data_IF_293744272729
#
_entry.id   IF_293744272729
#
_cell.length_a   1.000
_cell.length_b   1.000
_cell.length_c   1.000
_cell.angle_alpha   90.00
_cell.angle_beta   90.00
_cell.angle_gamma   90.00
#
_symmetry.space_group_name_H-M   'P 1'
#
loop_
_entity.id
_entity.type
_entity.pdbx_description
1 polymer ?
#
# COMPACT_ATOMS: atom_id res chain seq x y z
N UNK A 1 -10.54 -0.73 3.49
CA UNK A 1 -10.09 -1.73 4.54
C UNK A 1 -10.57 -2.97 4.36
N UNK A 2 -10.70 -3.39 2.84
CA UNK A 2 -11.11 -4.91 2.74
C UNK A 2 -9.89 -5.57 3.28
N UNK A 3 -8.84 -6.03 3.06
CA UNK A 3 -7.69 -6.54 3.24
C UNK A 3 -7.32 -6.89 5.07
N UNK A 4 -7.59 -6.19 5.75
CA UNK A 4 -7.60 -6.21 7.14
C UNK A 4 -8.61 -7.18 7.62
N UNK A 5 -10.15 -6.97 7.30
CA UNK A 5 -11.05 -8.00 8.02
C UNK A 5 -11.00 -9.41 7.20
N UNK A 6 -10.06 -9.82 5.78
CA UNK A 6 -9.74 -11.08 5.68
C UNK A 6 -8.53 -12.06 6.64
N UNK A 7 -7.61 -10.93 7.36
CA UNK A 7 -6.30 -11.13 7.74
C UNK A 7 -7.05 -10.82 9.37
N UNK A 8 -7.84 -10.34 9.50
CA UNK A 8 -8.51 -11.09 10.89
C UNK A 8 -9.60 -12.04 11.14
N UNK A 9 -10.30 -12.66 9.93
CA UNK A 9 -10.91 -13.74 9.85
C UNK A 9 -10.15 -15.40 9.86
N UNK A 10 -8.65 -14.82 8.85
CA UNK A 10 -7.69 -15.93 9.41
C UNK A 10 -7.38 -16.34 10.34
N UNK A 11 -6.95 -15.36 11.38
CA UNK A 11 -6.37 -15.19 12.45
C UNK A 11 -7.73 -16.01 13.77
N UNK A 12 -8.68 -15.73 13.46
CA UNK A 12 -9.64 -15.98 14.05
C UNK A 12 -9.84 -17.46 13.55
N UNK A 13 -9.44 -18.03 12.47
CA UNK A 13 -9.91 -19.46 12.40
C UNK A 13 -8.30 -20.45 12.83
N UNK A 14 -7.49 -19.77 13.33
CA UNK A 14 -6.14 -20.19 13.41
C UNK A 14 -6.14 -20.31 15.00
N UNK A 15 -6.98 -19.68 15.76
CA UNK A 15 -7.39 -20.41 17.10
C UNK A 15 -7.68 -21.70 17.25
N UNK A 16 -6.63 -23.12 17.90
CA UNK A 16 -7.02 -24.25 17.70
C UNK A 16 -8.25 -24.53 18.74
N UNK A 17 -8.94 -24.40 18.51
CA UNK A 17 -10.31 -25.35 19.22
C UNK A 17 -9.73 -26.57 19.54
N UNK A 18 -10.07 -26.36 20.68
CA UNK A 18 -9.83 -28.36 20.93
C UNK A 18 -10.82 -29.12 20.77
N UNK A 19 -11.15 -29.44 19.85
CA UNK A 19 -11.97 -30.02 19.36
C UNK A 19 -11.87 -31.23 19.83
N UNK A 20 -12.91 -31.71 20.65
CA UNK A 20 -13.34 -33.15 21.53
C UNK A 20 -13.22 -33.74 20.28
N UNK A 21 -12.23 -35.42 20.63
CA UNK A 21 -12.78 -36.05 20.00
C UNK A 21 -14.07 -36.37 19.09
N UNK A 22 -13.97 -36.87 17.64
CA UNK A 22 -14.77 -36.63 16.72
C UNK A 22 -16.14 -37.64 17.03
N UNK A 23 -17.05 -37.28 16.92
CA UNK A 23 -18.57 -37.61 18.33
C UNK A 23 -18.63 -39.08 17.50
N UNK A 24 -18.36 -39.59 16.19
CA UNK A 24 -18.51 -40.41 15.31
C UNK A 24 -18.00 -42.30 16.05
N UNK A 25 -16.51 -41.98 16.50
CA UNK A 25 -15.65 -42.92 17.29
C UNK A 25 -15.90 -43.24 18.44
N UNK A 26 -16.38 -42.02 18.90
CA UNK A 26 -16.84 -42.05 20.36
C UNK A 26 -18.05 -42.75 20.79
N UNK A 27 -19.13 -42.83 19.95
CA UNK A 27 -20.42 -43.19 19.50
C UNK A 27 -20.43 -45.15 19.24
N UNK A 28 -19.70 -45.12 18.20
CA UNK A 28 -19.44 -46.06 17.90
C UNK A 28 -18.69 -47.13 18.81
N UNK A 29 -17.91 -46.77 19.64
CA UNK A 29 -17.66 -47.16 20.83
C UNK A 29 -17.97 -47.65 21.97
N UNK A 30 -18.80 -46.44 22.58
CA UNK A 30 -19.48 -46.04 23.63
C UNK A 30 -20.94 -47.57 23.31
N UNK A 31 -21.44 -47.63 22.12
CA UNK A 31 -22.34 -48.21 21.57
C UNK A 31 -22.20 -49.97 21.63
N UNK A 32 -20.67 -50.34 21.28
CA UNK A 32 -20.38 -51.78 21.37
C UNK A 32 -20.23 -52.02 23.16
N UNK A 33 -19.62 -50.88 23.60
CA UNK A 33 -19.97 -51.30 25.36
C UNK A 33 -21.11 -51.20 25.92
N UNK A 34 -22.07 -50.37 25.80
CA UNK A 34 -23.46 -50.59 25.47
C UNK A 34 -24.12 -51.61 25.49
N UNK A 35 -23.75 -51.89 24.49
CA UNK A 35 -24.47 -53.60 23.74
C UNK A 35 -24.03 -55.39 24.89
N UNK A 36 -22.79 -54.87 24.83
CA UNK A 36 -22.02 -55.43 25.73
C UNK A 36 -22.60 -55.82 27.16
N UNK A 37 -22.74 -54.62 27.80
CA UNK A 37 -23.09 -54.27 29.04
C UNK A 37 -24.59 -54.87 29.62
N UNK A 38 -25.51 -54.60 28.07
CA UNK A 38 -27.08 -55.49 28.24
C UNK A 38 -27.06 -56.67 28.05
N UNK A 39 -25.70 -57.20 27.45
CA UNK A 39 -26.04 -58.77 26.65
C UNK A 39 -26.05 -59.55 28.11
N UNK A 40 -24.92 -58.94 29.24
CA UNK A 40 -24.61 -59.64 30.88
C UNK A 40 -26.27 -59.49 31.41
N UNK A 41 -27.25 -58.59 31.59
CA UNK A 41 -28.24 -58.49 32.00
C UNK A 41 -29.10 -59.78 32.02
N UNK A 42 -29.34 -60.62 31.10
CA UNK A 42 -29.80 -62.13 30.62
C UNK A 42 -29.13 -63.36 31.22
N UNK A 43 -27.83 -62.94 31.02
CA UNK A 43 -27.22 -63.38 31.21
C UNK A 43 -26.73 -64.65 32.68
N UNK A 44 -26.95 -63.15 33.56
CA UNK A 44 -26.75 -62.83 34.72
C UNK A 44 -28.24 -63.38 35.56
N UNK A 45 -29.15 -62.88 35.08
CA UNK A 45 -30.83 -63.37 35.35
C UNK A 45 -30.96 -64.82 35.04
N UNK A 46 -30.03 -65.82 34.12
CA UNK A 46 -30.57 -66.71 33.93
C UNK A 46 -29.67 -67.62 34.88
N UNK A 47 -28.04 -67.11 34.66
CA UNK A 47 -27.50 -67.72 35.85
C UNK A 47 -27.49 -67.74 37.09
N UNK A 48 -28.56 -66.93 37.50
CA UNK A 48 -28.82 -66.67 39.40
C UNK A 48 -29.92 -67.55 38.78
N UNK A 49 -30.42 -67.31 38.26
CA UNK A 49 -32.28 -68.11 38.34
C UNK A 49 -32.01 -70.00 38.06
N UNK A 50 -30.97 -70.56 37.41
CA UNK A 50 -30.51 -71.73 37.30
C UNK A 50 -29.64 -72.66 38.28
N UNK A 51 -30.65 -73.47 38.56
CA UNK A 51 -30.34 -74.49 39.80
C UNK A 51 -30.13 -76.28 39.13
N UNK A 52 -28.63 -76.23 39.09
CA UNK A 52 -28.06 -77.77 38.10
C UNK A 52 -27.02 -77.95 38.60
N UNK A 53 -26.83 -79.48 39.02
CA UNK A 53 -25.23 -79.97 38.88
C UNK A 53 -24.75 -79.61 36.97
N UNK A 54 -23.90 -79.14 36.52
CA UNK A 54 -23.46 -79.57 35.47
C UNK A 54 -22.86 -80.43 35.38
N UNK A 55 -23.10 -81.71 34.51
CA UNK A 55 -22.36 -82.87 34.39
C UNK A 55 -20.94 -83.28 33.71
N UNK A 56 -21.16 -82.04 32.63
CA UNK A 56 -20.41 -82.52 31.53
C UNK A 56 -18.98 -81.51 31.07
N UNK A 57 -19.05 -80.38 31.94
CA UNK A 57 -17.85 -79.60 31.39
C UNK A 57 -17.50 -78.87 33.17
N UNK A 58 -17.92 -78.30 34.21
CA UNK A 58 -17.58 -77.80 35.37
C UNK A 58 -17.48 -78.90 36.40
N UNK A 59 -18.29 -79.62 36.70
CA UNK A 59 -18.72 -80.11 37.95
C UNK A 59 -19.23 -79.60 39.39
N UNK A 60 -19.78 -78.04 38.47
CA UNK A 60 -19.89 -77.70 39.47
C UNK A 60 -21.91 -77.63 39.89
N UNK A 61 -21.77 -77.45 41.41
CA UNK A 61 -23.15 -77.42 41.83
C UNK A 61 -23.42 -76.09 42.00
N UNK A 62 -24.36 -75.56 40.99
CA UNK A 62 -25.28 -73.82 40.32
C UNK A 62 -26.26 -73.80 41.87
N UNK A 63 -26.20 -73.71 42.76
CA UNK A 63 -27.33 -72.86 43.40
C UNK A 63 -27.66 -72.07 43.19
N UNK A 64 -29.57 -72.05 42.78
CA UNK A 64 -29.93 -70.54 42.57
C UNK A 64 -29.95 -70.02 43.84
N UNK A 65 -28.91 -68.63 43.93
CA UNK A 65 -29.37 -67.33 44.66
C UNK A 65 -30.85 -67.29 45.20
N UNK A 66 -30.85 -66.98 46.31
CA UNK A 66 -32.64 -66.36 46.83
C UNK A 66 -32.84 -65.10 45.52
N UNK A 67 -33.94 -65.25 44.47
CA UNK A 67 -34.60 -64.19 43.72
C UNK A 67 -34.69 -62.92 43.77
N UNK A 68 -34.50 -62.77 45.46
CA UNK A 68 -34.32 -61.47 45.79
C UNK A 68 -32.56 -60.86 45.40
N UNK A 69 -31.90 -61.03 45.65
CA UNK A 69 -30.30 -61.22 45.15
C UNK A 69 -29.93 -60.84 43.63
N UNK A 70 -30.68 -61.65 42.98
CA UNK A 70 -30.88 -61.75 41.52
C UNK A 70 -31.21 -60.53 41.04
N UNK A 71 -32.89 -60.27 41.17
CA UNK A 71 -33.50 -58.65 41.29
C UNK A 71 -32.65 -58.25 41.43
N UNK A 72 -32.44 -57.34 42.40
CA UNK A 72 -31.37 -56.50 42.95
C UNK A 72 -30.14 -56.23 42.01
N UNK A 73 -29.27 -57.09 41.98
CA UNK A 73 -28.14 -57.52 40.97
C UNK A 73 -28.17 -57.21 39.94
N UNK A 74 -28.83 -58.06 39.13
CA UNK A 74 -29.71 -57.71 37.52
C UNK A 74 -30.29 -56.08 37.62
N UNK A 75 -31.29 -55.89 38.41
CA UNK A 75 -31.72 -54.47 38.43
C UNK A 75 -30.56 -53.69 38.49
N UNK A 76 -29.75 -53.68 39.32
CA UNK A 76 -28.34 -52.66 39.67
C UNK A 76 -27.83 -52.38 38.40
N UNK A 77 -27.61 -53.60 37.56
CA UNK A 77 -26.63 -54.04 36.03
C UNK A 77 -27.80 -52.82 35.31
N UNK A 78 -28.80 -53.13 35.23
CA UNK A 78 -29.76 -52.47 34.03
C UNK A 78 -30.17 -50.94 34.91
N UNK A 79 -29.94 -50.58 35.66
CA UNK A 79 -30.55 -49.07 36.02
C UNK A 79 -29.18 -48.18 35.58
N UNK A 80 -27.73 -49.30 35.39
CA UNK A 80 -26.55 -48.26 35.27
C UNK A 80 -26.09 -48.39 34.01
N UNK A 81 -26.45 -49.28 33.16
CA UNK A 81 -27.25 -49.58 31.75
C UNK A 81 -28.18 -48.70 31.38
N UNK A 82 -29.20 -48.20 32.21
CA UNK A 82 -30.00 -47.18 31.39
C UNK A 82 -29.37 -45.26 31.43
N UNK A 83 -28.82 -45.48 32.90
CA UNK A 83 -27.96 -44.08 33.14
C UNK A 83 -27.09 -43.82 31.76
N UNK A 84 -26.34 -45.17 31.82
CA UNK A 84 -25.42 -45.03 30.29
C UNK A 84 -25.67 -44.78 29.03
N UNK A 85 -27.03 -44.77 29.07
CA UNK A 85 -27.85 -44.93 27.56
C UNK A 85 -28.76 -43.23 27.33
N UNK A 86 -28.51 -42.53 28.68
CA UNK A 86 -29.72 -41.22 28.71
C UNK A 86 -28.61 -40.10 28.04
N UNK A 87 -29.56 -39.70 27.07
CA UNK A 87 -28.60 -38.54 26.12
C UNK A 87 -28.19 -37.33 26.89
N UNK A 88 -28.98 -36.94 27.69
CA UNK A 88 -28.91 -35.90 28.77
C UNK A 88 -27.85 -35.85 29.30
N UNK A 89 -26.75 -36.79 29.71
CA UNK A 89 -25.92 -36.93 30.53
C UNK A 89 -24.53 -36.91 29.60
N UNK A 90 -23.50 -36.16 30.00
CA UNK A 90 -22.13 -35.84 29.40
C UNK A 90 -21.46 -36.85 28.92
N UNK A 91 -20.87 -37.51 27.88
CA UNK A 91 -20.44 -38.66 27.41
C UNK A 91 -19.52 -39.23 28.24
N UNK A 92 -18.75 -38.36 29.17
CA UNK A 92 -17.55 -38.72 30.13
C UNK A 92 -18.89 -39.00 31.74
N UNK A 93 -19.87 -39.21 32.08
CA UNK A 93 -20.63 -39.77 32.90
C UNK A 93 -21.33 -40.62 32.07
N UNK A 94 -21.60 -40.77 30.96
CA UNK A 94 -22.48 -42.20 30.40
C UNK A 94 -21.07 -43.18 30.04
N UNK A 95 -19.76 -42.96 29.89
CA UNK A 95 -18.51 -44.00 29.85
C UNK A 95 -18.63 -44.62 31.19
N UNK A 96 -18.15 -43.21 32.21
CA UNK A 96 -18.35 -43.65 34.00
C UNK A 96 -19.36 -44.87 33.95
N UNK A 97 -20.86 -44.66 33.96
CA UNK A 97 -21.56 -45.71 34.66
C UNK A 97 -21.57 -47.21 33.51
N UNK A 98 -21.11 -47.15 32.22
CA UNK A 98 -21.19 -47.96 31.15
C UNK A 98 -19.81 -49.00 32.33
N UNK A 99 -18.97 -48.22 32.43
CA UNK A 99 -17.84 -48.78 33.21
C UNK A 99 -18.06 -49.62 34.95
N UNK A 100 -18.76 -48.96 35.16
CA UNK A 100 -19.27 -49.18 36.65
C UNK A 100 -20.09 -50.25 36.22
N UNK A 101 -20.89 -50.43 35.27
CA UNK A 101 -22.13 -51.69 35.29
C UNK A 101 -21.20 -52.59 34.57
N UNK A 102 -19.84 -52.99 33.78
CA UNK A 102 -19.78 -54.06 33.61
C UNK A 102 -18.44 -54.47 34.01
N UNK A 103 -18.40 -53.86 35.26
CA UNK A 103 -17.36 -54.05 36.75
C UNK A 103 -18.68 -54.68 37.54
N UNK A 104 -19.63 -54.20 37.51
CA UNK A 104 -20.90 -54.94 38.68
C UNK A 104 -20.85 -56.28 37.99
N UNK A 105 -21.13 -56.35 36.86
CA UNK A 105 -21.47 -57.76 36.16
C UNK A 105 -20.32 -58.48 36.62
N UNK A 106 -19.01 -58.11 36.39
CA UNK A 106 -17.83 -58.71 36.28
C UNK A 106 -18.29 -59.63 38.13
N UNK A 107 -18.26 -59.02 38.51
CA UNK A 107 -18.75 -58.66 40.04
C UNK A 107 -19.65 -60.09 40.90
N UNK A 108 -20.66 -59.41 39.73
CA UNK A 108 -22.41 -60.42 39.95
C UNK A 108 -21.76 -62.06 39.14
N UNK A 109 -21.11 -62.12 38.29
CA UNK A 109 -21.03 -63.38 37.55
C UNK A 109 -20.32 -63.93 38.31
N UNK A 110 -19.29 -63.75 39.25
CA UNK A 110 -18.03 -64.39 40.04
C UNK A 110 -18.82 -64.70 41.40
N UNK A 111 -19.78 -64.08 41.83
CA UNK A 111 -20.53 -64.19 42.97
C UNK A 111 -21.95 -65.07 42.63
N UNK A 112 -22.57 -65.34 41.76
CA UNK A 112 -23.66 -66.36 41.20
C UNK A 112 -22.94 -67.93 40.85
N UNK A 113 -21.81 -67.76 40.61
CA UNK A 113 -20.72 -68.58 40.19
C UNK A 113 -20.79 -69.43 41.42
N UNK A 114 -20.66 -68.98 42.39
CA UNK A 114 -20.12 -69.58 43.42
C UNK A 114 -18.42 -69.74 43.78
N UNK A 115 -18.00 -68.47 42.77
CA UNK A 115 -16.57 -68.18 42.98
C UNK A 115 -15.25 -68.69 42.33
N UNK A 116 -15.72 -69.57 41.06
CA UNK A 116 -14.48 -70.27 40.19
C UNK A 116 -13.81 -68.90 39.74
N UNK A 117 -12.96 -69.61 39.22
CA UNK A 117 -11.54 -69.35 38.97
C UNK A 117 -12.13 -68.89 37.19
N UNK A 118 -12.59 -69.63 36.64
CA UNK A 118 -13.67 -69.44 35.09
C UNK A 118 -14.05 -68.03 35.27
N UNK A 119 -14.80 -67.55 36.09
CA UNK A 119 -15.60 -66.59 36.23
C UNK A 119 -14.98 -65.85 36.87
N UNK A 120 -13.79 -65.44 37.53
CA UNK A 120 -12.85 -64.58 37.65
C UNK A 120 -11.96 -63.87 36.60
N UNK A 121 -11.74 -64.75 35.50
CA UNK A 121 -11.15 -64.17 34.43
C UNK A 121 -11.93 -63.44 33.46
N UNK A 122 -12.94 -63.47 33.45
CA UNK A 122 -13.57 -62.11 32.61
C UNK A 122 -13.45 -61.04 33.58
N UNK A 123 -13.31 -61.05 34.74
CA UNK A 123 -12.63 -59.49 35.39
C UNK A 123 -11.88 -58.93 34.26
N UNK A 124 -10.03 -59.84 33.67
CA UNK A 124 -9.13 -59.51 33.14
C UNK A 124 -10.33 -59.05 31.53
N UNK A 125 -11.13 -59.64 31.43
CA UNK A 125 -11.49 -59.19 29.99
C UNK A 125 -11.93 -58.00 30.43
N UNK A 126 -12.77 -57.44 31.16
CA UNK A 126 -13.07 -56.32 31.52
C UNK A 126 -12.27 -55.30 31.73
N UNK A 127 -11.07 -55.22 32.58
CA UNK A 127 -10.23 -54.55 32.82
C UNK A 127 -9.00 -54.53 31.48
N UNK A 128 -9.07 -55.45 30.52
CA UNK A 128 -8.43 -55.24 29.36
C UNK A 128 -9.11 -53.94 28.34
N UNK A 129 -10.16 -54.76 28.14
CA UNK A 129 -11.23 -53.10 27.81
C UNK A 129 -11.38 -52.16 28.04
N UNK A 130 -11.43 -51.76 29.41
CA UNK A 130 -11.57 -50.39 29.86
C UNK A 130 -10.18 -49.88 29.70
N UNK A 131 -8.56 -50.90 29.66
CA UNK A 131 -7.18 -50.07 29.89
C UNK A 131 -7.62 -49.73 28.39
N UNK A 132 -7.68 -50.78 27.28
CA UNK A 132 -7.63 -49.98 25.58
C UNK A 132 -8.44 -49.04 25.80
N UNK A 133 -9.85 -48.81 26.47
CA UNK A 133 -10.50 -46.96 26.04
C UNK A 133 -9.38 -46.15 27.02
N UNK A 134 -8.95 -45.97 28.31
CA UNK A 134 -7.94 -45.13 28.40
C UNK A 134 -6.87 -45.03 27.85
N UNK A 135 -6.16 -46.23 27.41
CA UNK A 135 -5.18 -46.22 26.03
C UNK A 135 -5.38 -45.26 25.00
N UNK A 136 -6.74 -45.54 24.13
CA UNK A 136 -7.08 -44.44 23.66
C UNK A 136 -7.56 -42.93 23.78
N UNK A 137 -7.78 -42.67 24.37
CA UNK A 137 -7.93 -41.16 25.07
C UNK A 137 -7.15 -40.93 25.37
N UNK A 138 -5.44 -41.85 25.80
CA UNK A 138 -4.39 -40.99 26.24
C UNK A 138 -3.34 -40.94 24.67
N UNK A 139 -3.66 -41.81 24.19
CA UNK A 139 -3.51 -41.52 22.36
C UNK A 139 -3.67 -40.52 21.59
N UNK A 140 -5.25 -39.78 21.99
CA UNK A 140 -6.00 -38.70 21.44
C UNK A 140 -5.72 -37.67 21.88
N UNK A 141 -5.42 -37.56 23.45
CA UNK A 141 -5.21 -36.73 23.74
C UNK A 141 -3.35 -36.06 23.56
N UNK A 142 -2.72 -37.15 23.35
CA UNK A 142 -1.33 -36.45 22.81
C UNK A 142 -0.92 -35.90 21.57
N UNK A 143 -1.88 -36.99 20.59
CA UNK A 143 -2.26 -36.24 19.31
C UNK A 143 -2.53 -34.83 18.85
N UNK A 144 -3.78 -34.51 19.34
CA UNK A 144 -4.20 -33.23 19.76
C UNK A 144 -3.38 -32.11 20.69
N UNK A 145 -2.11 -32.48 21.61
CA UNK A 145 -1.08 -31.92 21.61
C UNK A 145 -0.17 -31.55 21.05
N UNK A 146 -0.09 -32.82 20.21
CA UNK A 146 1.19 -32.17 19.26
C UNK A 146 0.75 -31.60 17.78
N UNK A 147 -0.55 -31.51 17.80
CA UNK A 147 -1.60 -30.53 16.37
C UNK A 147 -1.27 -29.03 17.08
N UNK A 148 -1.71 -28.69 18.29
CA UNK A 148 -1.63 -27.52 19.16
C UNK A 148 0.02 -27.08 18.79
N UNK A 149 0.78 -27.90 19.42
CA UNK A 149 2.26 -27.55 19.31
C UNK A 149 2.63 -27.12 18.00
N UNK A 150 2.58 -28.30 17.21
CA UNK A 150 2.44 -27.45 15.35
C UNK A 150 1.85 -26.09 15.08
N UNK A 151 0.29 -25.80 15.46
CA UNK A 151 0.58 -24.81 15.13
C UNK A 151 0.33 -23.52 16.09
N UNK A 152 1.34 -23.54 17.06
CA UNK A 152 1.83 -22.68 18.30
C UNK A 152 3.06 -22.26 17.23
N UNK A 153 4.04 -23.46 16.53
CA UNK A 153 5.25 -22.97 16.06
C UNK A 153 5.04 -22.37 14.88
N UNK A 154 3.95 -22.53 13.71
CA UNK A 154 3.62 -22.09 12.44
C UNK A 154 3.09 -20.50 12.77
N UNK A 155 2.12 -20.35 14.01
CA UNK A 155 2.42 -18.96 14.04
C UNK A 155 2.71 -18.22 14.97
N UNK A 156 4.22 -18.57 15.22
CA UNK A 156 5.76 -17.77 15.84
C UNK A 156 6.42 -17.48 14.56
N UNK A 157 6.39 -18.52 13.69
CA UNK A 157 7.11 -18.21 12.69
C UNK A 157 6.56 -17.03 11.45
N UNK A 158 5.03 -17.06 11.50
CA UNK A 158 4.53 -15.90 10.80
C UNK A 158 4.42 -14.53 11.76
N UNK A 159 4.90 -14.74 13.06
CA UNK A 159 4.86 -13.59 13.52
C UNK A 159 6.26 -12.60 13.39
N UNK A 160 7.20 -13.79 13.12
CA UNK A 160 8.86 -13.41 12.92
C UNK A 160 8.83 -12.85 11.15
N UNK A 161 8.32 -13.40 10.33
CA UNK A 161 7.68 -12.94 8.95
C UNK A 161 7.11 -11.26 8.91
N UNK A 162 5.98 -11.62 9.40
CA UNK A 162 4.96 -9.66 9.34
C UNK A 162 6.11 -9.02 10.08
N UNK A 163 7.05 -9.06 11.27
CA UNK A 163 7.65 -8.23 12.32
C UNK A 163 9.35 -7.86 10.89
N UNK A 164 9.70 -8.74 10.01
CA UNK A 164 11.01 -8.34 9.25
C UNK A 164 10.09 -7.73 7.90
N UNK A 165 8.92 -8.08 6.90
CA UNK A 165 7.89 -7.09 6.32
C UNK A 165 7.62 -6.00 6.74
N UNK A 166 7.41 -5.90 8.25
CA UNK A 166 7.39 -4.45 8.50
C UNK A 166 8.54 -3.60 8.46
N UNK A 167 9.61 -3.89 9.51
CA UNK A 167 10.87 -3.62 9.24
C UNK A 167 11.04 -2.62 7.60
N UNK A 168 10.87 -3.91 6.60
CA UNK A 168 11.15 -3.74 4.89
C UNK A 168 10.07 -2.21 4.92
N UNK A 169 9.34 -2.33 4.88
CA UNK A 169 7.71 -0.86 4.56
C UNK A 169 8.20 0.26 5.47
N UNK A 170 8.94 0.22 6.73
CA UNK A 170 9.28 1.00 7.25
C UNK A 170 10.67 1.56 6.45
N UNK A 171 11.54 1.00 5.91
CA UNK A 171 12.73 2.08 5.10
C UNK A 171 12.02 2.00 3.96
N UNK A 172 11.07 1.69 3.42
CA UNK A 172 10.23 2.04 2.43
C UNK A 172 9.47 3.43 2.45
N UNK A 173 9.24 3.55 3.48
CA UNK A 173 8.40 4.89 4.15
C UNK A 173 9.34 5.86 4.33
N UNK A 174 10.69 5.29 5.03
CA UNK A 174 11.74 6.52 5.08
C UNK A 174 12.50 7.09 3.97
N UNK A 175 12.21 6.00 3.15
CA UNK A 175 13.03 6.51 1.18
C UNK A 175 12.35 7.37 0.91
N UNK A 176 10.69 7.02 1.23
CA UNK A 176 9.38 7.76 0.16
C UNK A 176 9.25 9.17 0.58
N UNK A 177 10.12 9.31 2.30
CA UNK A 177 9.73 10.74 2.95
C UNK A 177 10.63 11.60 2.10
N UNK A 178 12.31 11.00 2.33
CA UNK A 178 13.15 11.71 1.35
C UNK A 178 13.39 12.00 0.06
N UNK A 179 12.49 11.44 -0.45
CA UNK A 179 11.98 11.45 -2.13
C UNK A 179 10.92 12.68 -2.38
N UNK A 180 9.93 12.50 -1.31
CA UNK A 180 9.12 13.70 -1.13
C UNK A 180 9.23 15.03 -0.75
N UNK A 181 10.19 14.99 0.20
CA UNK A 181 11.49 16.46 0.87
C UNK A 181 12.00 17.08 -0.26
N UNK A 182 12.90 15.93 -1.24
CA UNK A 182 13.82 16.11 -2.39
C UNK A 182 13.20 16.77 -3.27
N UNK A 183 11.75 16.37 -3.49
CA UNK A 183 10.90 16.96 -4.49
C UNK A 183 10.22 18.36 -4.38
N UNK A 184 10.08 18.44 -2.74
CA UNK A 184 9.50 19.71 -2.23
C UNK A 184 10.11 21.12 -2.66
N UNK A 185 11.59 20.59 -1.73
CA UNK A 185 12.69 21.37 -1.99
C UNK A 185 12.82 22.12 -3.57
N UNK A 186 13.11 20.93 -4.65
CA UNK A 186 12.58 21.26 -6.26
C UNK A 186 11.81 21.91 -6.53
N UNK A 187 10.69 21.53 -6.44
CA UNK A 187 9.31 23.43 -6.68
C UNK A 187 9.71 24.45 -6.04
N UNK A 188 10.40 24.18 -4.90
CA UNK A 188 10.87 25.44 -3.82
C UNK A 188 11.38 26.31 -4.97
N UNK A 189 12.77 25.71 -5.63
CA UNK A 189 13.77 25.83 -6.19
C UNK A 189 13.05 26.65 -7.67
N UNK A 190 11.88 26.00 -7.88
CA UNK A 190 11.29 26.70 -9.54
C UNK A 190 10.45 27.54 -9.12
N UNK A 191 9.86 27.76 -7.80
CA UNK A 191 9.45 29.25 -7.73
C UNK A 191 10.12 30.23 -7.28
N UNK A 192 11.30 30.25 -7.18
CA UNK A 192 12.51 31.23 -7.20
C UNK A 192 12.80 31.79 -8.53
N UNK A 193 12.94 30.90 -9.54
CA UNK A 193 13.51 30.81 -10.41
C UNK A 193 12.33 31.44 -11.11
N UNK A 194 11.06 31.34 -11.52
CA UNK A 194 9.89 32.09 -11.94
C UNK A 194 9.74 33.19 -11.37
N UNK A 195 9.68 33.89 -10.31
CA UNK A 195 10.11 35.02 -9.86
C UNK A 195 11.15 35.91 -10.45
N UNK A 196 12.69 35.34 -9.94
CA UNK A 196 13.36 35.99 -10.96
C UNK A 196 13.03 36.21 -12.37
N UNK A 197 12.34 35.14 -13.15
CA UNK A 197 11.90 35.26 -14.64
C UNK A 197 11.21 36.80 -14.81
N UNK A 198 10.20 36.97 -13.58
CA UNK A 198 9.08 37.92 -13.51
C UNK A 198 9.41 39.34 -13.84
N UNK A 199 11.05 39.69 -12.33
CA UNK A 199 11.30 40.56 -12.55
C UNK A 199 12.22 41.02 -13.90
N UNK A 200 12.99 39.68 -14.45
CA UNK A 200 13.58 40.01 -15.73
C UNK A 200 12.91 41.07 -17.02
N UNK A 201 11.64 39.86 -17.19
CA UNK A 201 10.69 40.28 -17.87
C UNK A 201 10.53 41.95 -17.77
N UNK A 202 9.92 42.39 -16.65
CA UNK A 202 9.63 43.82 -16.10
C UNK A 202 10.64 44.68 -16.34
N UNK A 203 12.10 44.58 -16.39
CA UNK A 203 13.11 45.05 -16.40
C UNK A 203 13.52 45.57 -18.13
N UNK A 204 13.23 44.21 -18.76
CA UNK A 204 13.70 43.96 -20.09
C UNK A 204 12.08 44.81 -20.78
N UNK A 205 10.82 44.92 -20.21
CA UNK A 205 9.64 45.66 -20.51
C UNK A 205 10.26 47.60 -20.57
N UNK A 206 10.73 47.68 -19.45
CA UNK A 206 11.18 49.06 -19.10
C UNK A 206 12.20 49.38 -19.49
N UNK A 207 13.65 48.57 -20.00
CA UNK A 207 14.49 48.84 -21.21
C UNK A 207 13.91 49.03 -22.41
N UNK A 208 12.90 48.44 -22.77
CA UNK A 208 12.73 48.27 -24.04
C UNK A 208 11.53 49.58 -24.49
N UNK A 209 10.63 50.25 -23.32
CA UNK A 209 9.97 51.85 -23.63
C UNK A 209 11.26 52.88 -23.11
N UNK A 210 12.57 52.56 -22.36
CA UNK A 210 13.27 53.44 -23.33
C UNK A 210 13.81 53.57 -24.15
N UNK A 211 13.99 52.70 -25.02
CA UNK A 211 14.95 52.36 -26.52
C UNK A 211 13.75 52.85 -27.55
N UNK A 212 12.15 52.58 -27.30
CA UNK A 212 11.44 53.69 -27.81
C UNK A 212 11.77 54.75 -27.93
N UNK A 213 11.85 55.69 -27.01
CA UNK A 213 11.67 56.63 -26.47
C UNK A 213 13.26 57.08 -27.51
N UNK A 214 14.44 56.86 -27.11
CA UNK A 214 15.92 56.88 -27.61
C UNK A 214 15.43 56.83 -29.32
N UNK A 215 14.53 55.87 -29.60
CA UNK A 215 14.75 55.76 -31.35
C UNK A 215 13.38 57.13 -31.48
N UNK A 216 12.54 57.64 -30.87
CA UNK A 216 11.68 58.46 -31.22
C UNK A 216 12.95 59.92 -31.02
N UNK A 217 13.40 60.11 -30.39
CA UNK A 217 14.23 61.01 -30.01
C UNK A 217 15.39 61.50 -31.09
N UNK A 218 16.15 60.50 -31.85
CA UNK A 218 16.94 60.32 -33.25
C UNK A 218 15.95 60.70 -34.35
N UNK A 219 15.12 60.15 -34.39
CA UNK A 219 14.04 60.21 -35.17
C UNK A 219 13.68 61.76 -35.78
N UNK A 220 13.05 62.66 -34.52
CA UNK A 220 12.98 63.57 -34.20
C UNK A 220 14.31 65.02 -34.97
N UNK A 221 15.39 64.52 -34.26
CA UNK A 221 16.73 64.97 -34.67
C UNK A 221 17.10 64.97 -35.75
N UNK A 222 16.83 63.94 -36.87
CA UNK A 222 16.81 63.41 -37.84
C UNK A 222 16.09 64.21 -38.74
N UNK A 223 14.77 64.64 -38.76
CA UNK A 223 13.86 65.26 -38.71
C UNK A 223 14.53 67.12 -38.76
N UNK A 224 14.94 67.46 -38.05
CA UNK A 224 15.77 68.87 -37.70
C UNK A 224 16.76 68.71 -38.72
N UNK A 225 17.57 67.86 -38.82
CA UNK A 225 19.03 68.17 -39.70
C UNK A 225 17.98 68.19 -41.40
N UNK A 226 17.59 67.33 -41.50
CA UNK A 226 16.72 67.67 -42.90
C UNK A 226 15.85 68.76 -43.12
N UNK A 227 15.67 69.63 -42.23
CA UNK A 227 14.95 70.94 -42.07
C UNK A 227 16.39 72.07 -42.04
N UNK A 228 17.37 71.68 -41.61
CA UNK A 228 18.25 72.57 -41.59
C UNK A 228 19.19 72.08 -42.91
N UNK A 229 19.43 71.82 -43.43
CA UNK A 229 19.89 70.90 -44.70
C UNK A 229 19.84 71.94 -45.67
N UNK A 230 17.51 71.68 -45.95
CA UNK A 230 17.02 72.70 -47.17
C UNK A 230 17.07 73.84 -46.27
N UNK A 231 17.03 74.54 -46.04
CA UNK A 231 17.45 76.12 -45.39
C UNK A 231 19.18 76.02 -45.92
N UNK A 232 19.83 75.72 -45.60
CA UNK A 232 20.98 76.04 -46.24
C UNK A 232 21.20 75.57 -47.75
N UNK A 233 20.08 74.53 -48.42
CA UNK A 233 20.24 74.52 -49.76
C UNK A 233 19.77 76.08 -50.04
N UNK A 234 18.51 77.19 -49.65
CA UNK A 234 17.78 77.76 -50.07
C UNK A 234 18.82 78.78 -49.73
N UNK A 235 20.00 78.71 -48.69
CA UNK A 235 20.69 79.97 -48.75
C UNK A 235 21.60 79.94 -49.80
N UNK A 236 22.00 78.67 -49.73
CA UNK A 236 23.53 78.49 -51.17
C UNK A 236 22.95 79.32 -52.42
N UNK A 237 21.31 79.07 -52.69
CA UNK A 237 20.81 79.11 -53.83
C UNK A 237 20.99 80.40 -54.57
N UNK A 238 20.20 81.35 -52.94
CA UNK A 238 20.44 82.75 -53.19
C UNK A 238 22.13 83.35 -53.40
N UNK A 239 22.62 82.83 -52.62
CA UNK A 239 24.01 83.38 -52.29
C UNK A 239 24.64 83.12 -53.93
N UNK A 240 24.24 82.28 -54.29
CA UNK A 240 24.78 81.57 -56.25
C UNK A 240 23.68 82.92 -57.11
N UNK A 241 22.53 83.05 -56.86
CA UNK A 241 21.85 84.03 -57.62
C UNK A 241 22.68 85.31 -57.60
N UNK A 242 23.21 85.58 -55.92
CA UNK A 242 23.62 87.19 -56.00
C UNK A 242 24.80 87.16 -56.28
N UNK A 243 25.82 85.70 -56.06
CA UNK A 243 27.18 86.24 -56.89
C UNK A 243 26.71 86.58 -58.63
N UNK A 244 26.09 85.44 -59.26
CA UNK A 244 25.76 85.85 -60.94
C UNK A 244 25.81 87.11 -60.74
N UNK A 245 24.58 87.56 -60.40
CA UNK A 245 23.83 89.35 -60.06
C UNK A 245 25.47 90.21 -60.26
N UNK A 246 26.63 89.89 -59.37
CA UNK A 246 27.23 90.74 -58.87
C UNK A 246 28.33 90.37 -60.06
N UNK A 247 28.83 89.48 -60.65
CA UNK A 247 29.26 89.08 -61.85
C UNK A 247 29.00 89.85 -63.42
N UNK A 248 27.77 90.00 -63.47
CA UNK A 248 26.77 90.99 -64.26
C UNK A 248 27.25 92.33 -64.03
N UNK A 249 27.42 92.54 -62.90
CA UNK A 249 27.83 94.37 -63.11
C UNK A 249 28.90 94.16 -62.81
N UNK A 250 29.89 93.40 -62.03
CA UNK A 250 31.64 93.46 -62.49
C UNK A 250 31.78 93.96 -64.13
N UNK A 251 31.03 92.73 -64.82
CA UNK A 251 31.29 92.95 -66.81
C UNK A 251 30.45 94.48 -66.87
N UNK A 252 29.59 95.12 -66.51
CA UNK A 252 28.99 96.59 -67.06
C UNK A 252 30.27 97.37 -66.31
N UNK A 253 30.49 97.02 -64.88
CA UNK A 253 31.52 98.24 -64.86
C UNK A 253 32.98 98.32 -65.80
N UNK A 254 33.13 96.84 -65.93
CA UNK A 254 34.09 96.69 -66.62
C UNK A 254 33.84 97.57 -68.52
N UNK A 255 32.44 97.52 -69.12
CA UNK A 255 32.52 97.79 -70.21
C UNK A 255 32.29 99.32 -70.35
N UNK A 256 31.68 99.86 -68.64
CA UNK A 256 32.02 101.29 -68.68
C UNK A 256 33.00 102.01 -68.47
N UNK A 257 34.70 101.00 -67.89
CA UNK A 257 35.84 101.39 -67.78
C UNK A 257 36.24 101.45 -69.57
N UNK A 258 36.17 100.46 -70.03
CA UNK A 258 37.00 100.30 -71.40
C UNK A 258 36.10 101.74 -72.68
N UNK A 259 34.76 101.93 -72.26
CA UNK A 259 34.11 103.01 -72.63
C UNK A 259 34.62 104.24 -72.15
N UNK A 260 35.04 104.30 -70.94
CA UNK A 260 35.77 105.40 -70.23
C UNK A 260 36.89 105.97 -71.05
N UNK A 261 37.34 104.95 -70.88
CA UNK A 261 39.10 104.57 -71.70
C UNK A 261 38.96 105.11 -72.83
N UNK A 262 38.29 104.66 -74.00
CA UNK A 262 37.52 104.90 -75.16
C UNK A 262 37.75 106.45 -75.49
N UNK A 263 36.78 107.21 -74.85
CA UNK A 263 36.57 108.39 -74.85
C UNK A 263 37.78 109.47 -74.74
N UNK A 264 38.67 108.96 -73.19
CA UNK A 264 39.72 109.43 -73.05
C UNK A 264 40.73 109.50 -74.23
N UNK A 265 40.88 108.08 -74.96
CA UNK A 265 41.80 107.96 -76.23
C UNK A 265 41.54 109.08 -77.15
N UNK A 266 40.09 109.19 -77.74
CA UNK A 266 39.46 110.02 -78.35
C UNK A 266 39.81 111.40 -77.86
N UNK A 267 39.44 111.74 -76.82
CA UNK A 267 40.17 113.21 -76.52
C UNK A 267 41.70 113.48 -76.85
N UNK A 268 42.57 112.18 -76.00
CA UNK A 268 43.94 111.99 -76.52
C UNK A 268 44.61 112.54 -78.30
N UNK A 269 43.48 112.02 -78.93
CA UNK A 269 43.90 111.70 -80.52
C UNK A 269 43.20 113.23 -81.15
N UNK A 270 41.96 113.84 -80.43
CA UNK A 270 41.84 115.25 -81.12
C UNK A 270 42.78 116.15 -80.08
N UNK A 271 43.20 115.99 -79.39
CA UNK A 271 44.68 116.72 -78.43
C UNK A 271 45.96 117.10 -79.26
N UNK A 272 46.48 115.82 -79.63
CA UNK A 272 46.87 116.07 -81.01
C UNK A 272 46.86 116.34 -82.28
N UNK A 273 45.96 116.36 -82.88
CA UNK A 273 45.09 117.14 -84.13
C UNK A 273 45.53 118.37 -83.84
N UNK A 274 45.24 119.21 -82.82
CA UNK A 274 45.43 120.85 -82.50
C UNK A 274 46.64 120.77 -82.43
N UNK A 275 47.38 120.93 -84.12
CA UNK A 275 48.84 121.54 -84.30
C UNK A 275 48.87 122.62 -83.42
N UNK A 276 49.52 122.43 -82.36
CA UNK A 276 49.89 123.93 -81.45
C UNK A 276 51.17 124.55 -82.43
N UNK A 277 51.14 125.27 -83.37
CA UNK A 277 51.55 126.32 -83.93
C UNK A 277 52.91 126.64 -82.90
N UNK A 278 53.77 125.60 -82.77
CA UNK A 278 55.06 126.58 -81.98
C UNK A 278 55.52 128.08 -82.64
N UNK A 279 55.24 129.23 -82.01
CA UNK A 279 55.71 130.40 -82.43
C UNK A 279 57.03 130.24 -82.99
N UNK A 280 57.57 130.43 -84.00
CA UNK A 280 58.96 130.74 -83.78
C UNK A 280 59.58 131.80 -84.01
N UNK A 281 60.59 132.17 -83.17
CA UNK A 281 61.70 132.88 -82.50
C UNK A 281 60.93 134.37 -83.00
N UNK A 282 61.06 135.36 -81.64
CA UNK A 282 62.15 136.48 -81.65
C UNK A 282 61.71 136.71 -80.59
#
# INVERSE_FOLDING_TARGET
MGRWRQGVRDAVRYVPQGDSIPNESWQARHRNILVFLVTHAPLLYLLGNFTGSDPYVTGATLTAAPAEHVLLGVGAVVGLALFAWLPWLPRRMRSGFASIGLLTCSALLVYFSGGYIEAHFHFFVIVAVLANEVKSLADETQNHSAAIEQTITETVEDVARVQAEMEQTKAQLETGESTTTDAAEAFAAVSEIVESVDMSVNEVATATDDGARTTEEVVDAIIGIADHSRDIAEQSDALASQAESRVATISEIREQLDELRGQTGGLQEELETFDCEVPSDD
#
